data_IF_206462077578
#
_entry.id   IF_206462077578
#
_cell.length_a   1.000
_cell.length_b   1.000
_cell.length_c   1.000
_cell.angle_alpha   90.00
_cell.angle_beta   90.00
_cell.angle_gamma   90.00
#
_symmetry.space_group_name_H-M   'P 1'
#
loop_
_entity.id
_entity.type
_entity.pdbx_description
1 polymer ?
#
# COMPACT_ATOMS: atom_id res chain seq x y z
N UNK A 1 17.15 -4.14 0.29
CA UNK A 1 15.88 -3.55 0.64
C UNK A 1 15.63 -2.27 -0.60
N UNK A 2 14.47 -2.37 -1.38
CA UNK A 2 14.41 -1.09 -2.46
C UNK A 2 13.52 -0.35 -1.21
N UNK A 3 14.09 0.88 -0.66
CA UNK A 3 13.08 1.75 -0.07
C UNK A 3 12.15 2.51 -1.29
N UNK A 4 10.74 2.28 -1.41
CA UNK A 4 10.37 2.76 -1.96
C UNK A 4 9.25 4.32 -2.07
N UNK A 5 10.26 5.37 -2.60
CA UNK A 5 9.61 6.60 -1.82
C UNK A 5 8.59 7.48 -2.63
N UNK A 6 7.61 7.16 -2.13
CA UNK A 6 6.26 8.23 -3.07
C UNK A 6 7.12 9.28 -3.71
N UNK A 7 6.67 10.00 -4.35
CA UNK A 7 6.66 11.59 -4.88
C UNK A 7 6.47 12.84 -4.06
N UNK A 8 5.64 12.77 -2.99
CA UNK A 8 5.37 13.99 -2.28
C UNK A 8 6.03 14.10 -1.00
N UNK A 9 6.97 12.81 -0.99
CA UNK A 9 7.64 12.87 0.27
C UNK A 9 8.98 13.66 0.16
N UNK A 10 9.15 15.21 0.20
CA UNK A 10 10.09 16.33 0.47
C UNK A 10 11.55 15.34 1.39
N UNK A 11 11.70 14.05 1.80
CA UNK A 11 12.30 13.33 2.21
C UNK A 11 12.56 12.01 2.66
N UNK A 12 13.45 10.81 3.01
CA UNK A 12 13.32 10.13 3.05
C UNK A 12 13.39 9.98 4.88
N UNK A 13 13.56 10.67 5.41
CA UNK A 13 14.01 11.03 7.20
C UNK A 13 12.33 10.43 7.73
N UNK A 14 10.96 10.77 6.99
CA UNK A 14 9.71 11.02 7.54
C UNK A 14 9.02 9.55 7.04
N UNK A 15 9.32 8.52 6.63
CA UNK A 15 8.80 7.23 6.20
C UNK A 15 8.73 5.85 7.10
N UNK A 16 7.40 5.44 7.24
CA UNK A 16 6.91 4.81 8.27
C UNK A 16 6.82 3.18 7.24
N UNK A 17 7.56 2.22 8.08
CA UNK A 17 7.11 0.97 6.86
C UNK A 17 5.32 0.85 7.80
N UNK A 18 4.53 0.47 6.84
CA UNK A 18 3.24 0.20 6.87
C UNK A 18 2.93 -1.63 6.04
N UNK A 19 2.25 -2.51 6.94
CA UNK A 19 1.66 -3.60 6.47
C UNK A 19 0.49 -3.40 6.05
N UNK A 20 -0.10 -3.83 4.69
CA UNK A 20 -1.62 -3.96 4.51
C UNK A 20 -2.09 -5.68 4.35
N UNK A 21 -2.74 -6.39 5.22
CA UNK A 21 -3.48 -7.70 5.18
C UNK A 21 -3.91 -7.81 4.25
N UNK A 22 -4.20 -8.43 2.68
CA UNK A 22 -5.02 -8.10 1.71
C UNK A 22 -5.85 -9.54 1.31
N UNK A 23 -5.35 -10.89 2.15
CA UNK A 23 -5.77 -12.36 2.14
C UNK A 23 -5.55 -13.16 2.69
N UNK A 24 -6.27 -14.21 2.95
CA UNK A 24 -6.31 -15.42 3.97
C UNK A 24 -5.71 -16.65 3.03
N UNK A 25 -4.23 -17.42 3.15
CA UNK A 25 -4.16 -18.47 2.12
C UNK A 25 -4.53 -19.75 3.19
N UNK A 26 -5.43 -20.81 3.07
CA UNK A 26 -5.19 -21.75 3.43
C UNK A 26 -4.28 -22.64 2.92
N UNK A 27 -3.15 -23.17 3.64
CA UNK A 27 -2.27 -24.33 3.01
C UNK A 27 -2.81 -25.91 2.57
N UNK A 28 -2.65 -26.73 1.60
CA UNK A 28 -2.91 -27.88 1.96
C UNK A 28 -3.23 -28.24 3.40
N UNK A 29 -2.13 -28.48 4.46
CA UNK A 29 -1.93 -28.77 5.71
C UNK A 29 -2.89 -28.41 6.59
N UNK A 30 -4.14 -27.33 5.90
CA UNK A 30 -4.96 -26.78 7.11
C UNK A 30 -4.32 -25.12 7.92
N UNK A 31 -3.37 -25.03 7.57
CA UNK A 31 -2.37 -23.81 8.16
C UNK A 31 -3.31 -22.34 7.59
N UNK A 32 -3.35 -21.71 7.97
CA UNK A 32 -4.28 -20.38 7.38
C UNK A 32 -2.65 -19.45 7.63
N UNK A 33 -2.10 -18.79 6.56
CA UNK A 33 -1.70 -17.31 6.42
C UNK A 33 -1.96 -16.25 5.64
N UNK A 34 -2.20 -15.14 6.55
CA UNK A 34 -2.31 -14.27 5.70
C UNK A 34 -1.04 -13.44 4.80
N UNK A 35 -1.84 -13.18 3.66
CA UNK A 35 -1.15 -12.19 2.82
C UNK A 35 -1.39 -10.79 2.86
N UNK A 36 -0.16 -10.37 2.80
CA UNK A 36 -0.10 -9.06 3.16
C UNK A 36 1.37 -8.42 2.32
N UNK A 37 1.14 -7.14 2.04
CA UNK A 37 2.16 -6.39 1.47
C UNK A 37 2.48 -5.16 2.17
N UNK A 38 3.92 -4.99 2.10
CA UNK A 38 4.49 -4.18 2.96
C UNK A 38 5.47 -2.85 2.30
N UNK A 39 4.41 -1.83 2.74
CA UNK A 39 5.05 -0.30 1.77
C UNK A 39 6.07 0.52 2.75
N UNK A 40 6.86 1.10 2.44
CA UNK A 40 7.27 2.07 2.90
C UNK A 40 7.02 3.61 2.80
N UNK A 41 6.04 4.21 3.44
CA UNK A 41 5.33 5.78 2.95
C UNK A 41 5.85 6.76 3.84
N UNK A 42 5.93 8.17 3.92
CA UNK A 42 5.76 9.36 4.30
C UNK A 42 4.11 9.13 4.98
N UNK A 43 4.02 10.05 5.97
CA UNK A 43 2.60 10.05 6.63
C UNK A 43 1.69 11.00 5.46
N UNK A 44 2.38 12.00 4.71
CA UNK A 44 1.44 12.79 3.82
C UNK A 44 1.13 12.04 2.43
N UNK A 45 1.75 10.90 2.22
CA UNK A 45 1.67 9.98 1.32
C UNK A 45 0.47 8.88 1.50
N UNK A 46 0.82 8.65 2.64
CA UNK A 46 -0.43 7.55 3.99
C UNK A 46 -1.74 7.97 3.83
N UNK A 47 -1.86 9.13 3.77
CA UNK A 47 -3.09 10.35 4.05
C UNK A 47 -3.58 10.47 2.41
N UNK A 48 -2.82 10.87 2.00
CA UNK A 48 -3.71 11.15 0.28
C UNK A 48 -4.20 9.60 -0.25
N UNK A 49 -3.54 8.59 -0.22
CA UNK A 49 -4.06 7.19 -0.07
C UNK A 49 -5.47 6.79 0.84
N UNK A 50 -5.11 7.00 1.84
CA UNK A 50 -6.43 6.76 2.82
C UNK A 50 -7.74 7.51 2.62
N UNK A 51 -6.93 8.57 2.37
CA UNK A 51 -8.82 9.73 1.48
C UNK A 51 -9.54 9.38 0.60
N UNK A 52 -8.30 8.72 -0.43
CA UNK A 52 -9.19 8.36 -1.92
C UNK A 52 -9.19 7.06 -1.59
N UNK A 53 -8.87 6.43 -0.65
CA UNK A 53 -9.99 5.00 -0.55
C UNK A 53 -11.07 4.85 0.36
N UNK A 54 -10.93 5.47 1.47
CA UNK A 54 -11.79 5.61 2.58
C UNK A 54 -12.83 6.61 2.60
N UNK A 55 -12.78 7.54 1.16
CA UNK A 55 -13.51 8.52 0.99
C UNK A 55 -14.79 8.23 0.17
N UNK A 56 -13.67 6.89 -0.78
CA UNK A 56 -14.65 6.15 -1.67
C UNK A 56 -15.99 5.31 -0.98
N UNK A 57 -15.88 4.68 0.26
CA UNK A 57 -16.98 3.72 0.79
C UNK A 57 -17.01 3.29 2.17
N UNK A 58 -18.71 3.35 2.69
CA UNK A 58 -18.54 3.63 4.10
C UNK A 58 -19.55 2.06 4.15
N UNK A 59 -19.16 1.07 3.06
CA UNK A 59 -19.90 -0.59 3.39
C UNK A 59 -18.57 -1.68 2.86
N UNK A 60 -17.07 -0.95 2.74
CA UNK A 60 -16.07 -2.31 2.31
C UNK A 60 -15.66 -2.64 3.45
N UNK A 61 -14.79 -3.96 3.05
CA UNK A 61 -14.82 -4.96 4.19
C UNK A 61 -12.89 -4.66 4.53
N UNK A 62 -12.34 -4.69 5.51
CA UNK A 62 -10.92 -4.87 5.79
C UNK A 62 -9.92 -5.52 4.45
N UNK A 63 -10.32 -6.42 4.24
CA UNK A 63 -9.45 -7.27 2.89
C UNK A 63 -9.72 -6.38 1.60
N UNK A 64 -10.33 -6.05 1.19
CA UNK A 64 -11.46 -4.88 0.01
C UNK A 64 -10.64 -3.96 0.50
N UNK A 65 -10.70 -3.17 1.21
CA UNK A 65 -10.05 -2.06 1.17
C UNK A 65 -8.91 -2.41 1.30
N UNK A 66 -8.30 -2.56 2.37
CA UNK A 66 -6.47 -2.93 1.68
C UNK A 66 -5.84 -3.52 0.02
N UNK A 67 -6.59 -3.99 -0.25
CA UNK A 67 -6.29 -4.78 -1.70
C UNK A 67 -6.41 -3.00 -2.46
N UNK A 68 -7.45 -2.23 -2.53
CA UNK A 68 -7.60 -0.84 -2.90
C UNK A 68 -6.03 0.17 -2.23
N UNK A 69 -6.04 -0.31 -0.99
CA UNK A 69 -4.94 0.47 -0.76
C UNK A 69 -3.64 0.37 -1.49
N UNK A 70 -3.36 -1.31 -1.61
CA UNK A 70 -2.23 -1.53 -2.07
C UNK A 70 -2.10 -1.04 -3.87
N UNK A 71 -3.78 -1.21 -4.03
CA UNK A 71 -3.59 -0.25 -6.15
C UNK A 71 -3.23 0.98 -6.24
N UNK A 72 -3.67 1.72 -5.15
CA UNK A 72 -3.79 3.25 -5.22
C UNK A 72 -1.78 2.83 -4.39
N UNK A 73 -1.33 2.79 -3.64
CA UNK A 73 0.28 2.81 -3.17
C UNK A 73 0.96 2.34 -4.42
N UNK A 74 0.37 1.27 -5.35
CA UNK A 74 1.26 1.37 -6.71
C UNK A 74 1.22 1.89 -7.39
N UNK A 75 0.06 2.81 -7.64
CA UNK A 75 -0.33 3.51 -8.76
C UNK A 75 0.58 4.98 -8.46
N UNK A 76 0.54 5.46 -7.09
CA UNK A 76 1.46 6.79 -7.09
C UNK A 76 2.84 6.11 -6.80
N UNK A 77 3.21 5.30 -6.43
CA UNK A 77 4.74 4.56 -7.13
C UNK A 77 5.57 4.06 -7.78
N UNK A 78 4.49 4.51 -8.86
CA UNK A 78 5.23 3.59 -10.40
C UNK A 78 5.84 4.73 -10.86
N UNK A 79 7.28 3.85 -10.95
CA UNK A 79 8.12 4.39 -10.87
C UNK A 79 8.39 5.14 -12.57
N UNK A 80 8.91 6.47 -12.67
CA UNK A 80 9.45 7.18 -13.74
C UNK A 80 10.32 6.30 -14.61
N UNK A 81 9.74 5.27 -15.25
CA UNK A 81 10.20 4.71 -16.25
C UNK A 81 10.30 5.26 -17.72
N UNK A 82 8.99 6.05 -17.52
CA UNK A 82 9.44 7.06 -18.97
C UNK A 82 9.66 8.57 -19.26
N UNK A 83 10.44 8.74 -18.07
CA UNK A 83 10.77 9.55 -18.73
C UNK A 83 12.55 9.42 -19.02
N UNK A 84 13.26 9.13 -19.50
CA UNK A 84 14.52 8.38 -19.66
C UNK A 84 14.58 7.34 -20.93
N UNK A 85 13.79 7.64 -22.63
CA UNK A 85 14.02 8.05 -23.78
C UNK A 85 14.25 8.43 -25.03
#
# INVERSE_FOLDING_TARGET
MLITVCDICGGREKVNRRWYPFDRKMSVAGDSETVGEVFDLCESCELAVLREVLGLERNANMWDTNKRIISKVKEKIEFKKEVKK
#
